data_IF_760198737942
#
_entry.id   IF_760198737942
#
_cell.length_a   1.000
_cell.length_b   1.000
_cell.length_c   1.000
_cell.angle_alpha   90.00
_cell.angle_beta   90.00
_cell.angle_gamma   90.00
#
_symmetry.space_group_name_H-M   'P 1'
#
loop_
_entity.id
_entity.type
_entity.pdbx_description
1 polymer ?
#
# COMPACT_ATOMS: atom_id res chain seq x y z
N UNK A 1 23.93 -6.21 -26.50
CA UNK A 1 22.53 -6.28 -25.79
C UNK A 1 21.80 -7.30 -25.51
N UNK A 2 22.74 -8.83 -25.17
CA UNK A 2 22.26 -9.71 -25.45
C UNK A 2 22.21 -10.12 -23.56
N UNK A 3 21.11 -11.31 -23.13
CA UNK A 3 20.69 -12.15 -22.06
C UNK A 3 20.28 -11.22 -20.74
N UNK A 4 19.15 -10.61 -20.66
CA UNK A 4 17.91 -10.57 -19.79
C UNK A 4 16.54 -11.18 -19.64
N UNK A 5 16.16 -11.50 -20.41
CA UNK A 5 14.79 -12.82 -21.01
C UNK A 5 14.41 -13.85 -20.43
N UNK A 6 15.49 -14.62 -20.07
CA UNK A 6 15.53 -15.87 -19.61
C UNK A 6 15.58 -16.00 -17.89
N UNK A 7 15.56 -15.14 -17.37
CA UNK A 7 15.39 -15.45 -15.56
C UNK A 7 14.65 -14.36 -14.53
N UNK A 8 13.33 -14.68 -15.25
CA UNK A 8 12.35 -14.17 -14.51
C UNK A 8 11.04 -15.54 -14.20
N UNK A 9 11.61 -16.10 -13.88
CA UNK A 9 10.68 -16.88 -14.00
C UNK A 9 9.23 -17.10 -12.67
N UNK A 10 8.86 -16.23 -11.96
CA UNK A 10 8.36 -15.86 -10.86
C UNK A 10 8.28 -14.65 -10.75
N UNK A 11 6.63 -14.33 -10.83
CA UNK A 11 5.95 -13.18 -9.89
C UNK A 11 6.64 -12.60 -8.85
N UNK A 12 7.34 -13.57 -7.90
CA UNK A 12 7.94 -12.61 -6.95
C UNK A 12 9.19 -12.07 -7.20
N UNK A 13 10.41 -12.30 -8.27
CA UNK A 13 10.68 -11.77 -8.09
C UNK A 13 11.00 -10.32 -8.83
N UNK A 14 10.05 -9.73 -9.37
CA UNK A 14 9.38 -8.66 -9.97
C UNK A 14 8.89 -7.59 -9.22
N UNK A 15 8.08 -8.20 -8.18
CA UNK A 15 8.01 -7.37 -6.78
C UNK A 15 9.14 -7.35 -5.90
N UNK A 16 9.89 -7.63 -5.94
CA UNK A 16 11.32 -7.42 -5.69
C UNK A 16 11.94 -6.58 -6.05
N UNK A 17 12.28 -6.64 -7.24
CA UNK A 17 12.81 -5.67 -8.24
C UNK A 17 12.19 -4.03 -7.81
N UNK A 18 10.84 -3.73 -8.31
CA UNK A 18 10.02 -2.66 -7.90
C UNK A 18 10.04 -2.05 -6.77
N UNK A 19 10.02 -2.60 -5.70
CA UNK A 19 10.45 -2.58 -3.96
C UNK A 19 12.18 -2.28 -3.78
N UNK A 20 12.70 -1.72 -4.59
CA UNK A 20 14.33 -1.66 -4.00
C UNK A 20 14.07 0.06 -3.67
N UNK A 21 13.91 0.22 -2.22
CA UNK A 21 14.48 1.72 -2.10
C UNK A 21 15.64 1.89 -2.39
N UNK A 22 16.14 3.17 -2.65
CA UNK A 22 17.39 4.08 -2.74
C UNK A 22 17.25 4.61 -1.53
N UNK A 23 18.74 4.66 -1.36
CA UNK A 23 19.71 4.71 0.43
C UNK A 23 19.32 6.23 0.58
N UNK A 24 18.23 6.33 1.01
CA UNK A 24 17.83 7.73 2.03
C UNK A 24 17.82 7.31 3.46
N UNK A 25 19.10 7.84 3.52
CA UNK A 25 19.32 7.73 5.37
C UNK A 25 18.72 8.41 6.47
N UNK A 26 17.77 7.71 6.70
CA UNK A 26 16.80 8.14 8.07
C UNK A 26 17.57 7.29 9.17
N UNK A 27 18.49 8.69 10.11
CA UNK A 27 18.78 8.51 11.40
C UNK A 27 17.62 8.90 12.44
N UNK A 28 17.54 7.54 13.42
CA UNK A 28 16.47 7.74 14.40
C UNK A 28 17.11 8.57 15.85
N UNK A 29 16.74 10.05 15.32
CA UNK A 29 16.30 10.76 16.71
C UNK A 29 15.38 11.12 16.78
N UNK A 30 14.44 10.70 17.48
CA UNK A 30 13.41 11.44 18.10
C UNK A 30 12.72 10.96 19.30
N UNK A 31 13.74 11.17 20.16
CA UNK A 31 13.26 11.02 21.31
C UNK A 31 12.10 12.63 21.65
N UNK A 32 11.13 12.04 22.49
CA UNK A 32 10.32 13.81 22.71
C UNK A 32 11.31 14.75 23.41
N UNK A 33 11.54 15.88 22.79
CA UNK A 33 11.88 17.20 23.61
C UNK A 33 11.19 17.33 24.86
N UNK A 34 9.95 16.87 25.18
CA UNK A 34 9.86 16.73 26.57
C UNK A 34 10.70 16.16 27.72
N UNK A 35 11.57 15.23 27.17
CA UNK A 35 12.44 14.54 28.31
C UNK A 35 13.52 15.18 29.10
N UNK A 36 13.96 16.26 27.80
CA UNK A 36 14.86 17.20 28.20
C UNK A 36 14.34 18.16 29.26
N UNK A 37 12.92 18.88 29.11
CA UNK A 37 12.45 19.55 29.68
C UNK A 37 12.30 19.07 31.36
N UNK A 38 12.31 17.79 31.42
CA UNK A 38 11.66 17.47 32.89
C UNK A 38 13.70 17.37 33.90
N UNK A 39 14.64 17.14 33.01
CA UNK A 39 15.61 16.68 33.12
C UNK A 39 16.20 18.11 33.74
N UNK A 40 16.42 19.00 32.74
CA UNK A 40 17.04 20.45 33.31
C UNK A 40 16.17 21.57 34.62
N UNK A 41 15.07 20.68 35.25
CA UNK A 41 14.50 21.21 36.34
C UNK A 41 14.59 20.28 37.27
N UNK A 42 15.74 19.05 37.23
CA UNK A 42 15.72 18.06 38.65
C UNK A 42 17.46 18.74 38.99
N UNK A 43 17.96 19.42 38.07
CA UNK A 43 19.14 20.10 38.62
C UNK A 43 18.98 21.06 39.47
N UNK A 44 18.12 21.93 39.50
CA UNK A 44 17.52 22.99 40.32
C UNK A 44 16.92 22.53 42.12
N UNK A 45 16.58 21.43 41.89
CA UNK A 45 16.13 21.23 43.11
C UNK A 45 16.45 20.16 44.74
N UNK A 46 17.90 21.34 45.29
CA UNK A 46 18.47 20.76 46.10
C UNK A 46 18.02 20.33 47.43
N UNK A 47 16.33 20.67 47.54
CA UNK A 47 15.37 20.33 48.35
C UNK A 47 13.96 19.57 48.07
N UNK A 48 14.08 18.39 48.25
CA UNK A 48 12.56 17.25 48.27
C UNK A 48 11.78 17.24 49.26
N UNK A 49 10.83 18.77 48.82
CA UNK A 49 9.62 19.18 49.18
C UNK A 49 8.65 17.73 48.93
N UNK A 50 8.26 17.29 49.89
CA UNK A 50 7.11 16.12 49.79
C UNK A 50 5.87 16.57 48.82
N UNK A 51 5.30 17.74 48.99
CA UNK A 51 5.11 18.51 47.98
C UNK A 51 4.80 18.61 46.53
N UNK A 52 6.13 18.00 46.04
CA UNK A 52 6.12 18.35 45.07
C UNK A 52 6.48 16.48 43.92
N UNK A 53 6.23 15.53 45.21
CA UNK A 53 5.98 14.56 44.70
C UNK A 53 4.99 13.99 43.97
N UNK A 54 3.68 14.29 44.30
CA UNK A 54 2.30 14.03 44.01
C UNK A 54 2.30 14.59 42.37
N UNK A 55 3.04 15.77 42.11
CA UNK A 55 2.89 16.11 40.74
C UNK A 55 3.69 15.70 39.97
N UNK A 56 4.42 14.43 40.22
CA UNK A 56 5.29 13.79 38.96
C UNK A 56 4.47 12.60 39.26
N UNK A 57 3.73 12.01 40.06
CA UNK A 57 2.78 11.26 39.92
C UNK A 57 1.70 11.38 39.14
N UNK A 58 0.99 12.42 39.08
CA UNK A 58 -0.23 13.34 38.12
C UNK A 58 0.59 13.13 36.79
N UNK A 59 1.84 13.79 36.40
CA UNK A 59 2.77 14.21 35.33
C UNK A 59 2.38 12.16 34.65
N UNK A 60 2.90 11.54 35.57
CA UNK A 60 3.35 10.43 35.12
C UNK A 60 2.23 9.91 34.41
N UNK A 61 1.24 9.63 35.66
CA UNK A 61 -0.28 9.07 34.95
C UNK A 61 -0.67 9.40 34.26
N UNK A 62 -0.47 10.71 33.92
CA UNK A 62 -1.13 11.62 32.93
C UNK A 62 -0.94 11.07 31.49
N UNK A 63 0.47 11.58 31.47
CA UNK A 63 1.46 10.57 30.80
C UNK A 63 1.14 9.34 29.97
N UNK A 64 0.76 8.14 31.02
CA UNK A 64 1.00 6.86 30.82
C UNK A 64 -0.58 6.60 30.12
N UNK A 65 -1.30 7.50 31.23
CA UNK A 65 -2.99 7.26 30.25
C UNK A 65 -3.24 7.73 28.89
N UNK A 66 -2.52 8.40 29.00
CA UNK A 66 -2.31 9.30 27.18
C UNK A 66 -1.71 8.49 26.37
N UNK A 67 -0.73 7.93 26.39
CA UNK A 67 0.19 6.83 25.95
C UNK A 67 -0.50 5.72 26.07
N UNK A 68 -1.37 5.16 26.55
CA UNK A 68 -2.27 3.86 26.71
C UNK A 68 -3.76 4.29 26.08
N UNK A 69 -4.00 5.69 25.90
CA UNK A 69 -5.09 5.37 25.11
C UNK A 69 -4.83 6.03 23.83
N UNK A 70 -3.69 6.44 23.40
CA UNK A 70 -3.31 6.01 22.34
C UNK A 70 -2.83 5.05 21.26
N UNK A 71 -2.38 4.05 22.21
CA UNK A 71 -1.89 2.74 22.20
C UNK A 71 -3.05 1.83 21.97
N UNK A 72 -4.50 2.05 22.74
CA UNK A 72 -5.89 1.33 22.52
C UNK A 72 -6.28 1.49 21.17
N UNK A 73 -6.50 3.42 20.95
CA UNK A 73 -7.15 3.86 19.70
C UNK A 73 -6.31 3.07 18.60
N UNK A 74 -5.08 3.02 18.37
CA UNK A 74 -4.20 2.70 17.26
C UNK A 74 -4.86 0.66 17.38
N UNK A 75 -4.63 0.66 18.10
CA UNK A 75 -4.82 -0.86 18.30
C UNK A 75 -6.50 -1.27 17.01
N UNK A 76 -7.54 -0.11 17.84
CA UNK A 76 -8.71 -0.78 17.47
C UNK A 76 -8.83 -0.10 16.11
N UNK A 77 -7.97 0.65 15.40
CA UNK A 77 -8.14 0.76 14.44
C UNK A 77 -7.38 0.22 12.96
N UNK A 78 -6.11 -0.19 13.76
CA UNK A 78 -5.40 -1.75 13.08
C UNK A 78 -6.26 -2.90 12.88
N UNK A 79 -7.21 -3.28 13.82
CA UNK A 79 -8.22 -4.00 13.90
C UNK A 79 -9.10 -4.06 13.14
N UNK A 80 -9.70 -2.85 12.74
CA UNK A 80 -10.68 -2.37 12.02
C UNK A 80 -10.42 -2.54 10.71
N UNK A 81 -8.96 -2.05 10.07
CA UNK A 81 -8.35 -2.30 8.90
C UNK A 81 -7.79 -3.65 8.69
N UNK A 82 -7.92 -4.82 9.33
CA UNK A 82 -7.82 -5.59 8.87
C UNK A 82 -9.21 -6.49 8.92
N UNK A 83 -10.03 -6.30 9.72
CA UNK A 83 -11.56 -6.95 9.45
C UNK A 83 -12.16 -6.60 7.77
N UNK A 84 -11.82 -5.19 7.41
CA UNK A 84 -12.33 -4.72 6.28
C UNK A 84 -11.14 -5.35 5.20
N UNK A 85 -9.94 -5.72 5.45
CA UNK A 85 -9.34 -6.37 4.10
C UNK A 85 -10.08 -7.42 4.17
N UNK A 86 -10.46 -8.50 5.37
CA UNK A 86 -10.72 -9.76 5.06
C UNK A 86 -11.96 -9.63 4.46
N UNK A 87 -12.89 -8.81 4.63
CA UNK A 87 -14.27 -8.72 3.62
C UNK A 87 -13.62 -8.49 2.62
N UNK A 88 -12.91 -8.16 2.02
CA UNK A 88 -12.41 -8.17 0.81
C UNK A 88 -11.49 -9.46 0.07
N UNK A 89 -11.08 -10.10 1.12
CA UNK A 89 -10.66 -11.57 0.73
C UNK A 89 -12.26 -12.34 0.83
N UNK A 90 -12.72 -12.61 1.46
CA UNK A 90 -14.38 -13.23 1.33
C UNK A 90 -15.12 -12.96 0.31
N UNK A 91 -14.83 -11.52 -0.38
CA UNK A 91 -15.93 -11.25 -1.48
C UNK A 91 -14.62 -11.42 -2.58
N UNK A 92 -13.43 -11.96 -2.89
CA UNK A 92 -12.34 -12.02 -3.77
C UNK A 92 -12.15 -11.37 -4.57
N UNK A 93 -11.66 -9.97 -4.30
CA UNK A 93 -11.45 -8.91 -4.48
C UNK A 93 -9.52 -8.94 -4.42
N UNK A 94 -9.24 -9.21 -3.03
CA UNK A 94 -8.06 -9.49 -2.71
C UNK A 94 -7.39 -11.23 -2.05
N UNK A 95 -6.21 -11.38 -2.33
CA UNK A 95 -5.68 -12.27 -1.74
C UNK A 95 -4.56 -12.42 -0.50
N UNK A 96 -4.23 -13.55 0.31
CA UNK A 96 -3.31 -13.10 1.66
C UNK A 96 -2.13 -11.93 1.01
N UNK A 97 -1.65 -11.67 -0.01
CA UNK A 97 -0.64 -10.63 -0.54
C UNK A 97 -0.70 -9.77 -0.21
N UNK A 98 -2.61 -9.10 -0.38
CA UNK A 98 -2.68 -8.08 0.54
C UNK A 98 -2.63 -7.42 2.10
N UNK A 99 -3.26 -8.42 2.84
CA UNK A 99 -2.70 -8.07 3.87
C UNK A 99 -1.14 -8.74 4.14
N UNK A 100 -0.36 -9.40 3.77
CA UNK A 100 0.88 -8.73 4.26
C UNK A 100 1.50 -7.64 3.87
N UNK A 101 1.22 -7.31 2.38
CA UNK A 101 2.07 -5.75 1.81
C UNK A 101 1.04 -4.89 2.93
N UNK A 102 -0.23 -4.89 4.10
CA UNK A 102 -0.54 -3.84 4.81
C UNK A 102 0.50 -4.34 5.70
N UNK A 103 1.40 -5.38 6.55
CA UNK A 103 1.93 -6.19 7.30
C UNK A 103 3.23 -4.98 7.42
N UNK A 104 4.09 -4.69 5.67
CA UNK A 104 5.37 -4.45 5.82
C UNK A 104 5.01 -2.52 6.08
N UNK A 105 4.36 -2.31 6.97
CA UNK A 105 4.60 -1.05 7.88
C UNK A 105 5.02 -1.05 8.72
N UNK A 106 5.09 -2.54 9.30
CA UNK A 106 6.18 -2.38 10.65
C UNK A 106 7.63 -2.67 10.50
N UNK A 107 8.38 -2.21 9.03
CA UNK A 107 9.53 -2.53 8.71
C UNK A 107 9.99 -1.63 7.38
N UNK A 108 8.75 -0.75 6.83
CA UNK A 108 8.60 0.36 5.87
C UNK A 108 8.46 1.95 6.00
N UNK A 109 7.38 1.58 7.34
CA UNK A 109 6.97 2.87 8.51
C UNK A 109 5.61 2.97 8.37
N UNK A 110 4.75 3.52 8.90
CA UNK A 110 3.28 3.12 9.10
C UNK A 110 2.68 3.90 7.75
N UNK A 111 3.36 4.66 7.27
CA UNK A 111 2.56 5.38 6.02
C UNK A 111 2.90 4.63 4.74
N UNK A 112 3.21 3.58 4.52
CA UNK A 112 3.98 2.84 3.47
C UNK A 112 2.67 2.47 3.02
N UNK A 113 1.94 1.96 3.47
CA UNK A 113 0.87 1.28 3.00
C UNK A 113 -0.33 2.30 2.18
N UNK A 114 -0.38 3.51 3.34
CA UNK A 114 -1.69 4.32 2.94
C UNK A 114 -0.91 5.67 1.78
N UNK A 115 0.54 6.02 1.22
CA UNK A 115 0.93 5.89 0.09
C UNK A 115 0.59 5.13 -1.22
N UNK A 116 1.22 4.08 -0.77
CA UNK A 116 1.41 3.24 -2.02
C UNK A 116 -0.20 2.49 -2.56
N UNK A 117 -1.57 2.68 -1.45
CA UNK A 117 -2.65 2.52 -2.20
C UNK A 117 -3.37 3.43 -3.35
N UNK A 118 -2.64 4.92 -3.26
CA UNK A 118 -3.36 6.20 -3.92
C UNK A 118 -2.11 5.78 -5.27
N UNK A 119 -0.97 5.70 -5.08
CA UNK A 119 -0.13 5.59 -6.16
C UNK A 119 -0.07 4.00 -6.63
N UNK A 120 -1.14 3.32 -6.38
CA UNK A 120 -1.67 1.74 -7.35
C UNK A 120 -2.38 2.87 -8.00
N UNK A 121 -3.45 3.02 -7.35
CA UNK A 121 -4.54 4.18 -7.94
C UNK A 121 -4.41 4.62 -9.48
N UNK A 122 -3.28 5.58 -9.21
CA UNK A 122 -2.75 6.32 -10.01
C UNK A 122 -2.33 5.70 -11.50
N UNK A 123 -1.60 4.90 -11.24
CA UNK A 123 -0.67 4.22 -12.06
C UNK A 123 -1.28 2.83 -12.88
N UNK A 124 -2.46 2.37 -12.12
CA UNK A 124 -3.55 1.59 -12.96
C UNK A 124 -4.29 2.25 -13.75
N UNK A 125 -4.74 3.92 -12.85
CA UNK A 125 -6.14 4.71 -14.05
C UNK A 125 -5.20 4.94 -15.57
N UNK A 126 -3.59 5.35 -15.30
CA UNK A 126 -2.88 5.98 -16.26
C UNK A 126 -2.79 4.90 -17.50
N UNK A 127 -2.49 3.44 -16.79
CA UNK A 127 -2.12 2.94 -17.47
C UNK A 127 -3.33 2.23 -18.62
N UNK A 128 -4.63 2.17 -17.87
CA UNK A 128 -6.11 1.63 -18.41
C UNK A 128 -6.09 2.67 -19.12
N UNK A 129 -5.88 3.58 -19.39
CA UNK A 129 -6.22 5.16 -20.27
C UNK A 129 -5.18 4.87 -21.45
N UNK A 130 -3.66 5.14 -21.34
CA UNK A 130 -3.09 4.36 -22.50
C UNK A 130 -3.77 2.94 -22.81
N UNK A 131 -3.58 2.01 -22.21
CA UNK A 131 -4.27 0.76 -23.45
C UNK A 131 -5.54 1.10 -23.86
N UNK A 132 -6.41 2.40 -23.38
CA UNK A 132 -7.90 2.88 -23.97
C UNK A 132 -7.02 3.52 -25.70
N UNK A 133 -6.67 4.39 -25.47
CA UNK A 133 -6.16 4.89 -26.46
C UNK A 133 -5.56 4.15 -27.69
N UNK A 134 -4.71 2.66 -27.15
CA UNK A 134 -3.94 2.27 -28.15
C UNK A 134 -4.82 1.25 -29.08
N UNK A 135 -6.16 1.11 -27.75
CA UNK A 135 -6.98 -0.27 -28.85
C UNK A 135 -8.08 1.04 -29.46
N UNK A 136 -7.75 2.21 -29.36
CA UNK A 136 -8.51 3.50 -29.82
C UNK A 136 -8.00 3.61 -31.63
N UNK A 137 -6.64 3.10 -31.72
CA UNK A 137 -5.91 3.24 -33.40
C UNK A 137 -6.43 2.63 -34.06
N UNK A 138 -6.16 3.31 -35.78
CA UNK A 138 -6.81 2.03 -36.65
C UNK A 138 -5.51 0.78 -36.75
N UNK A 139 -4.85 0.76 -36.62
CA UNK A 139 -3.58 -0.48 -36.81
C UNK A 139 -3.28 -0.65 -35.20
N UNK A 140 -3.39 -1.89 -34.50
CA UNK A 140 -2.90 -2.03 -33.53
C UNK A 140 -1.37 -2.80 -33.19
N UNK A 141 -0.58 -2.17 -31.77
CA UNK A 141 0.53 -2.37 -32.15
C UNK A 141 0.76 -3.15 -30.48
N UNK A 142 0.23 -4.64 -31.07
CA UNK A 142 0.21 -5.98 -29.96
C UNK A 142 1.28 -5.82 -29.37
N UNK A 143 2.56 -5.56 -28.97
CA UNK A 143 3.99 -5.43 -28.48
C UNK A 143 3.09 -4.39 -27.05
N UNK A 144 2.87 -3.46 -27.34
CA UNK A 144 2.52 -2.45 -26.76
C UNK A 144 1.73 -2.29 -25.91
N UNK A 145 0.55 -3.08 -26.54
CA UNK A 145 -0.31 -3.63 -25.70
C UNK A 145 -0.25 -4.91 -24.27
N UNK A 146 0.49 -6.04 -25.14
CA UNK A 146 1.48 -6.34 -24.50
C UNK A 146 2.22 -5.95 -23.04
N UNK A 147 2.80 -5.46 -23.11
CA UNK A 147 3.75 -4.68 -22.26
C UNK A 147 2.50 -3.65 -21.37
N UNK A 148 1.78 -2.47 -21.71
CA UNK A 148 0.44 -2.54 -21.04
C UNK A 148 0.16 -3.46 -20.16
N UNK A 149 -0.10 -4.54 -20.58
CA UNK A 149 -0.93 -5.39 -19.52
C UNK A 149 -0.49 -6.01 -18.53
N UNK A 150 0.85 -6.50 -19.03
CA UNK A 150 1.91 -6.95 -17.91
C UNK A 150 2.34 -5.84 -16.79
N UNK A 151 2.28 -5.06 -17.20
CA UNK A 151 2.61 -3.48 -16.17
C UNK A 151 1.12 -3.43 -15.40
N UNK A 152 0.16 -3.59 -15.97
CA UNK A 152 -1.06 -3.66 -14.96
C UNK A 152 -1.61 -4.81 -14.10
N UNK A 153 -1.36 -6.38 -14.68
CA UNK A 153 -1.43 -7.36 -14.31
C UNK A 153 -0.06 -7.62 -13.09
N UNK A 154 0.96 -7.52 -13.09
CA UNK A 154 2.37 -7.32 -12.62
C UNK A 154 1.72 -6.57 -11.14
N UNK A 155 1.54 -5.00 -11.10
CA UNK A 155 1.01 -4.64 -9.99
C UNK A 155 -0.07 -5.19 -9.16
N UNK A 156 -1.15 -5.09 -9.93
CA UNK A 156 -2.13 -5.84 -9.41
C UNK A 156 -1.96 -7.38 -8.50
N UNK A 157 -1.18 -7.78 -9.24
CA UNK A 157 -0.24 -9.43 -8.64
C UNK A 157 0.54 -9.59 -7.87
N UNK A 158 1.05 -8.29 -7.22
CA UNK A 158 2.02 -8.28 -6.41
C UNK A 158 1.68 -7.00 -5.17
N UNK A 159 0.67 -6.51 -5.20
CA UNK A 159 -0.26 -5.95 -4.43
C UNK A 159 -1.87 -6.75 -3.41
N UNK A 160 -2.08 -7.87 -5.03
CA UNK A 160 -2.66 -8.97 -3.99
C UNK A 160 -4.05 -8.73 -4.01
N UNK A 161 -4.43 -7.65 -5.41
CA UNK A 161 -5.78 -7.41 -6.15
C UNK A 161 -5.65 -8.57 -6.85
N UNK A 162 -6.37 -10.10 -6.53
CA UNK A 162 -6.66 -11.00 -7.17
C UNK A 162 -7.29 -11.06 -8.37
N UNK A 163 -8.86 -10.37 -8.71
CA UNK A 163 -10.05 -10.41 -9.13
C UNK A 163 -9.27 -9.40 -10.39
N UNK A 164 -8.29 -8.39 -9.93
CA UNK A 164 -7.95 -7.64 -11.28
C UNK A 164 -7.16 -8.18 -11.95
N UNK A 165 -6.15 -8.51 -11.00
CA UNK A 165 -5.19 -9.38 -11.68
C UNK A 165 -5.28 -10.45 -12.66
N UNK A 166 -6.68 -11.31 -12.45
CA UNK A 166 -7.24 -11.99 -13.05
C UNK A 166 -7.95 -11.77 -14.70
N UNK A 167 -8.27 -10.01 -14.63
CA UNK A 167 -9.32 -9.61 -15.23
C UNK A 167 -8.23 -9.07 -16.30
N UNK A 168 -7.29 -8.73 -16.07
CA UNK A 168 -5.73 -8.45 -16.88
C UNK A 168 -4.95 -9.54 -17.01
N UNK A 169 -5.02 -10.64 -16.67
CA UNK A 169 -4.63 -11.50 -17.24
C UNK A 169 -5.27 -12.05 -18.78
N UNK A 170 -6.71 -11.98 -18.60
CA UNK A 170 -7.51 -12.34 -19.85
C UNK A 170 -7.06 -11.41 -20.91
N UNK A 171 -7.17 -9.96 -20.60
CA UNK A 171 -7.01 -8.71 -21.55
C UNK A 171 -5.32 -9.38 -22.47
N UNK A 172 -4.29 -9.47 -21.18
CA UNK A 172 -2.92 -10.17 -21.73
C UNK A 172 -3.21 -11.38 -22.84
N UNK A 173 -3.18 -12.65 -22.29
CA UNK A 173 -4.08 -13.29 -23.09
C UNK A 173 -4.90 -13.09 -24.38
N UNK A 174 -5.60 -12.75 -24.31
CA UNK A 174 -6.28 -12.21 -25.66
C UNK A 174 -5.52 -10.90 -26.50
N UNK A 175 -4.64 -10.59 -25.84
CA UNK A 175 -3.33 -9.29 -26.97
C UNK A 175 -2.44 -10.93 -27.30
N UNK A 176 -1.96 -11.52 -26.63
CA UNK A 176 -0.80 -12.51 -27.51
C UNK A 176 -1.55 -13.29 -28.21
N UNK A 177 -2.89 -13.50 -28.18
CA UNK A 177 -3.67 -14.63 -29.16
C UNK A 177 -3.94 -13.63 -30.22
N UNK A 178 -3.67 -12.38 -30.67
CA UNK A 178 -4.10 -11.44 -31.50
C UNK A 178 -5.61 -11.34 -31.62
N UNK A 179 -6.39 -11.49 -30.70
CA UNK A 179 -7.58 -11.68 -30.46
C UNK A 179 -8.22 -9.83 -31.60
N UNK A 180 -9.33 -10.10 -32.19
CA UNK A 180 -10.23 -9.02 -32.63
C UNK A 180 -10.63 -7.58 -31.50
N UNK A 181 -9.89 -6.57 -31.99
CA UNK A 181 -10.28 -5.24 -31.73
C UNK A 181 -11.69 -5.31 -30.40
N UNK A 182 -12.86 -5.89 -31.05
CA UNK A 182 -13.89 -6.24 -30.61
C UNK A 182 -13.58 -7.10 -28.94
N UNK A 183 -13.17 -8.01 -28.79
CA UNK A 183 -12.34 -8.85 -28.12
C UNK A 183 -11.47 -8.16 -26.86
N UNK A 184 -10.51 -7.51 -27.37
CA UNK A 184 -10.07 -6.75 -27.08
C UNK A 184 -11.02 -5.46 -26.10
N UNK A 185 -11.38 -4.83 -26.65
CA UNK A 185 -12.13 -4.13 -25.84
C UNK A 185 -13.15 -4.18 -24.84
N UNK A 186 -13.71 -5.36 -25.25
CA UNK A 186 -14.42 -6.61 -24.50
C UNK A 186 -13.80 -6.60 -23.02
N UNK A 187 -12.37 -7.10 -23.22
CA UNK A 187 -11.26 -7.82 -21.94
C UNK A 187 -10.92 -6.05 -21.52
N UNK A 188 -11.01 -5.15 -22.05
CA UNK A 188 -10.27 -3.94 -21.27
C UNK A 188 -11.47 -3.80 -20.57
N UNK A 189 -12.57 -3.33 -21.47
CA UNK A 189 -14.16 -3.20 -20.03
C UNK A 189 -13.75 -3.90 -18.90
N UNK A 190 -13.94 -5.15 -18.59
CA UNK A 190 -13.52 -5.81 -17.63
C UNK A 190 -13.23 -5.79 -16.88
N UNK A 191 -10.93 -5.49 -17.28
CA UNK A 191 -10.17 -5.15 -16.43
C UNK A 191 -10.54 -3.64 -15.89
N UNK A 192 -11.21 -2.87 -16.52
CA UNK A 192 -11.73 -1.04 -16.05
C UNK A 192 -13.08 -1.90 -14.84
N UNK A 193 -13.65 -2.65 -15.12
CA UNK A 193 -14.47 -2.78 -14.23
C UNK A 193 -14.54 -3.21 -12.80
N UNK A 194 -13.12 -4.15 -13.00
CA UNK A 194 -12.83 -4.65 -11.52
C UNK A 194 -11.99 -3.87 -11.16
N UNK A 195 -11.02 -2.88 -11.86
CA UNK A 195 -10.13 -1.66 -11.44
C UNK A 195 -11.13 -0.66 -10.95
N UNK A 196 -12.59 -0.07 -11.20
CA UNK A 196 -13.49 0.65 -10.64
C UNK A 196 -13.84 0.05 -9.07
N UNK A 197 -14.31 -1.04 -9.34
CA UNK A 197 -14.71 -2.22 -7.87
C UNK A 197 -14.04 -1.89 -6.61
N UNK A 198 -12.36 -2.13 -6.90
CA UNK A 198 -11.39 -2.03 -6.39
C UNK A 198 -10.72 -0.90 -5.96
N UNK A 199 -11.04 0.30 -6.45
CA UNK A 199 -10.88 1.79 -6.68
C UNK A 199 -11.59 2.15 -5.05
N UNK A 200 -13.04 2.07 -5.04
CA UNK A 200 -13.96 2.52 -4.19
C UNK A 200 -13.60 1.55 -3.33
N UNK A 201 -12.96 0.77 -2.76
CA UNK A 201 -12.72 -0.12 -1.42
C UNK A 201 -11.64 0.91 -0.54
N UNK A 202 -10.47 0.67 -2.12
CA UNK A 202 -9.10 1.44 -1.61
C UNK A 202 -9.13 2.91 -1.46
N UNK A 203 -10.34 3.71 -1.81
CA UNK A 203 -10.19 4.98 -0.83
C UNK A 203 -11.24 4.84 0.38
N UNK A 204 -11.46 3.81 0.60
CA UNK A 204 -11.80 3.62 1.93
C UNK A 204 -11.40 3.35 3.09
N UNK A 205 -10.25 2.67 2.50
CA UNK A 205 -8.96 1.95 2.78
C UNK A 205 -8.12 3.01 3.54
N UNK A 206 -8.30 4.16 2.41
CA UNK A 206 -7.22 5.29 2.52
C UNK A 206 -7.64 5.81 3.60
N UNK A 207 -8.82 6.22 3.90
CA UNK A 207 -9.68 7.10 5.31
C UNK A 207 -8.97 6.26 6.08
N UNK A 208 -9.17 5.02 6.26
CA UNK A 208 -8.93 4.41 7.55
C UNK A 208 -7.47 3.83 7.95
N UNK A 209 -6.75 4.06 7.29
CA UNK A 209 -5.41 4.04 7.45
C UNK A 209 -4.78 5.28 7.75
N UNK A 210 -5.41 6.66 7.67
CA UNK A 210 -4.35 7.58 7.86
C UNK A 210 -4.25 8.35 9.31
N UNK A 211 -5.10 7.81 10.40
CA UNK A 211 -4.69 7.14 11.66
C UNK A 211 -4.19 6.90 12.51
#
# INVERSE_FOLDING_TARGET
MEKWTTQIESTEQLCLYLVKPHPINYLPLQLPIYTLFFLTKLDSLSSLDLSSLWVVLVFHFYFSASSMAASSSREAMNKQLLDFIHSMEQEGLVDYRFAKVHMLKESSGPFFFASLLPTFCHDSTATLRDLTVALGQPLLNYHDLGELCFKIKGGAACLGVCRMAHACGQLHQAVQNRATKESLITALNAAKQEFSIMQEKLETLVQVSQF
#
